data_IF_791735285121
#
_entry.id   IF_791735285121
#
_cell.length_a   1.000
_cell.length_b   1.000
_cell.length_c   1.000
_cell.angle_alpha   90.00
_cell.angle_beta   90.00
_cell.angle_gamma   90.00
#
_symmetry.space_group_name_H-M   'P 1'
#
loop_
_entity.id
_entity.type
_entity.pdbx_description
1 polymer ?
#
# COMPACT_ATOMS: atom_id res chain seq x y z
N UNK A 1 -25.12 16.01 11.57
CA UNK A 1 -24.02 16.22 10.07
C UNK A 1 -24.01 14.85 9.02
N UNK A 2 -24.42 15.27 7.94
CA UNK A 2 -24.71 13.32 7.31
C UNK A 2 -23.49 14.08 6.79
N UNK A 3 -22.30 12.96 5.88
CA UNK A 3 -21.41 12.92 4.93
C UNK A 3 -21.59 12.09 4.04
N UNK A 4 -21.26 12.04 2.96
CA UNK A 4 -21.63 11.51 1.38
C UNK A 4 -20.28 11.09 1.37
N UNK A 5 -20.47 9.64 0.84
CA UNK A 5 -18.66 8.86 0.23
C UNK A 5 -19.59 8.33 -1.17
N UNK A 6 -18.74 8.78 -2.61
CA UNK A 6 -18.93 8.52 -3.67
C UNK A 6 -17.63 7.78 -4.34
N UNK A 7 -17.40 6.56 -4.05
CA UNK A 7 -16.24 5.32 -4.34
C UNK A 7 -16.69 5.41 -6.45
N UNK A 8 -16.22 6.28 -7.02
CA UNK A 8 -15.71 6.31 -8.27
C UNK A 8 -15.08 5.29 -8.98
N UNK A 9 -13.93 4.87 -8.16
CA UNK A 9 -12.94 3.63 -8.49
C UNK A 9 -12.35 3.06 -7.77
N UNK A 10 -12.02 1.63 -7.86
CA UNK A 10 -11.57 0.84 -6.72
C UNK A 10 -12.69 0.01 -5.85
N UNK A 11 -13.92 -0.17 -5.94
CA UNK A 11 -14.57 -1.25 -5.51
C UNK A 11 -14.61 -2.25 -6.69
N UNK A 12 -14.57 -3.95 -5.92
CA UNK A 12 -15.27 -4.80 -6.57
C UNK A 12 -14.09 -4.75 -7.97
N UNK A 13 -13.36 -4.21 -7.99
CA UNK A 13 -12.08 -4.52 -8.76
C UNK A 13 -10.67 -3.45 -8.44
N UNK A 14 -9.69 -4.33 -9.02
CA UNK A 14 -7.97 -3.81 -8.54
C UNK A 14 -8.39 -2.78 -9.51
N UNK A 15 -8.67 -1.65 -9.36
CA UNK A 15 -8.78 -0.52 -10.35
C UNK A 15 -7.77 0.69 -9.26
N UNK A 16 -7.64 1.98 -10.36
CA UNK A 16 -7.19 3.54 -9.63
C UNK A 16 -8.09 3.39 -8.38
N UNK A 17 -7.13 4.25 -7.50
CA UNK A 17 -7.95 4.83 -6.39
C UNK A 17 -8.93 5.84 -7.03
N UNK A 18 -10.39 6.30 -6.53
CA UNK A 18 -10.85 7.55 -6.42
C UNK A 18 -11.96 7.67 -5.79
N UNK A 19 -11.92 8.01 -4.54
CA UNK A 19 -13.34 8.42 -3.68
C UNK A 19 -13.21 10.05 -3.52
N UNK A 20 -14.33 9.93 -3.32
CA UNK A 20 -15.08 11.97 -3.37
C UNK A 20 -15.46 11.28 -2.01
N UNK A 21 -15.07 12.58 -0.93
CA UNK A 21 -16.06 12.30 0.10
C UNK A 21 -16.50 14.11 0.31
N UNK A 22 -18.01 14.11 0.64
CA UNK A 22 -18.58 15.16 0.92
C UNK A 22 -18.89 15.75 2.30
N UNK A 23 -19.15 16.91 3.18
CA UNK A 23 -19.37 16.93 4.05
C UNK A 23 -19.86 18.58 4.03
N UNK A 24 -20.30 19.62 4.56
CA UNK A 24 -20.12 20.74 5.12
C UNK A 24 -20.20 21.66 3.36
N UNK A 25 -20.67 21.03 2.24
CA UNK A 25 -20.33 21.76 1.05
C UNK A 25 -19.28 21.43 0.38
N UNK A 26 -18.18 20.59 1.11
CA UNK A 26 -16.99 20.22 1.17
C UNK A 26 -16.59 19.46 0.26
N UNK A 27 -16.04 18.95 -0.57
CA UNK A 27 -15.63 17.65 -1.20
C UNK A 27 -14.45 17.69 -1.91
N UNK A 28 -13.92 16.61 -1.08
CA UNK A 28 -12.39 16.01 -0.87
C UNK A 28 -11.89 14.79 -1.76
N UNK A 29 -10.89 14.75 -3.00
CA UNK A 29 -10.92 13.46 -3.53
C UNK A 29 -9.84 12.78 -2.56
N UNK A 30 -9.76 11.41 -2.70
CA UNK A 30 -8.90 10.62 -1.95
C UNK A 30 -8.13 9.69 -2.67
N UNK A 31 -6.67 10.15 -3.11
CA UNK A 31 -6.44 9.40 -4.25
C UNK A 31 -6.68 10.12 -5.45
N UNK A 32 -5.67 9.86 -6.48
CA UNK A 32 -6.26 10.01 -8.03
C UNK A 32 -5.24 9.05 -9.03
N UNK A 33 -5.89 8.41 -8.91
CA UNK A 33 -4.99 6.52 -9.28
C UNK A 33 -4.98 7.21 -10.62
N UNK A 34 -4.33 6.11 -11.40
CA UNK A 34 -4.17 6.09 -12.82
C UNK A 34 -4.18 4.67 -13.32
N UNK A 35 -4.19 4.34 -14.49
CA UNK A 35 -3.92 3.05 -15.40
C UNK A 35 -2.96 2.38 -14.48
N UNK A 36 -3.54 0.76 -14.15
CA UNK A 36 -2.78 -0.26 -14.11
C UNK A 36 -2.26 -0.93 -15.17
N UNK A 37 -3.23 -0.87 -16.26
CA UNK A 37 -2.60 -1.32 -17.60
C UNK A 37 -2.14 -0.65 -18.52
N UNK A 38 -1.38 -0.66 -19.06
CA UNK A 38 -0.97 0.26 -20.61
C UNK A 38 -2.53 0.29 -21.73
N UNK A 39 -3.19 1.59 -21.96
CA UNK A 39 -4.11 1.63 -22.41
C UNK A 39 -5.18 1.96 -21.98
N UNK A 40 -5.54 0.96 -20.35
CA UNK A 40 -6.30 1.29 -19.54
C UNK A 40 -6.99 3.04 -19.73
N UNK A 41 -8.35 3.62 -19.70
CA UNK A 41 -9.07 4.78 -19.60
C UNK A 41 -9.30 4.72 -18.09
N UNK A 42 -8.63 6.51 -18.05
CA UNK A 42 -8.98 6.99 -16.58
C UNK A 42 -10.19 7.18 -16.59
N UNK A 43 -11.41 6.74 -16.32
CA UNK A 43 -12.84 7.55 -16.43
C UNK A 43 -13.44 8.35 -15.39
N UNK A 44 -12.97 8.35 -14.25
CA UNK A 44 -13.54 8.46 -12.75
C UNK A 44 -12.95 9.94 -12.96
N UNK A 45 -12.05 10.86 -13.70
CA UNK A 45 -11.85 12.09 -13.37
C UNK A 45 -13.02 13.09 -13.76
N UNK A 46 -13.35 12.58 -15.20
CA UNK A 46 -14.56 13.02 -16.26
C UNK A 46 -15.67 14.03 -15.12
N UNK A 47 -15.80 15.17 -15.53
CA UNK A 47 -16.41 16.38 -14.85
C UNK A 47 -16.35 15.94 -13.40
N UNK A 48 -15.72 16.03 -13.03
CA UNK A 48 -14.85 16.16 -11.46
C UNK A 48 -14.94 17.25 -10.80
N UNK A 49 -15.21 17.46 -9.60
CA UNK A 49 -15.21 19.03 -8.94
C UNK A 49 -15.36 19.03 -7.63
N UNK A 50 -14.49 19.18 -7.30
CA UNK A 50 -13.61 19.27 -5.77
C UNK A 50 -13.22 19.93 -5.51
N UNK A 51 -12.90 20.20 -3.88
CA UNK A 51 -12.21 21.53 -3.10
C UNK A 51 -10.79 21.13 -3.09
N UNK A 52 -10.83 19.94 -3.24
CA UNK A 52 -8.85 19.66 -2.94
C UNK A 52 -8.85 18.22 -2.74
N UNK A 53 -7.31 17.77 -3.18
CA UNK A 53 -7.15 16.27 -3.39
C UNK A 53 -5.77 15.59 -2.39
N UNK A 54 -6.51 14.71 -1.49
CA UNK A 54 -5.51 14.37 -1.10
C UNK A 54 -4.69 12.93 -1.14
N UNK A 55 -3.43 12.89 -1.56
CA UNK A 55 -2.40 11.19 -1.78
C UNK A 55 -1.97 10.83 -0.96
N UNK A 56 -2.72 9.71 -0.85
CA UNK A 56 -2.35 8.82 0.49
C UNK A 56 -0.35 8.51 0.26
N UNK A 57 0.14 7.92 -1.35
CA UNK A 57 1.10 7.50 -1.73
C UNK A 57 1.26 7.26 -3.07
N UNK A 58 2.80 6.95 -3.66
CA UNK A 58 3.34 7.25 -4.97
C UNK A 58 3.10 6.30 -5.85
N UNK A 59 2.13 5.05 -5.74
CA UNK A 59 2.24 3.81 -6.67
C UNK A 59 1.13 4.68 -7.80
N UNK A 60 1.27 4.45 -8.96
CA UNK A 60 0.47 4.90 -10.31
C UNK A 60 -0.91 4.53 -9.52
N UNK A 61 -1.23 3.34 -9.47
CA UNK A 61 -2.79 3.45 -9.41
C UNK A 61 -3.63 4.37 -7.92
N UNK A 62 -2.73 5.11 -7.39
CA UNK A 62 -2.77 6.20 -6.38
C UNK A 62 -2.56 7.54 -6.64
N UNK A 63 -1.78 7.91 -7.43
CA UNK A 63 -1.32 9.00 -8.11
C UNK A 63 -1.22 9.67 -9.63
N UNK A 64 -0.73 8.29 -9.94
CA UNK A 64 -1.24 8.26 -11.36
C UNK A 64 -2.19 9.57 -12.76
N UNK A 65 -3.21 9.16 -12.04
CA UNK A 65 -4.14 10.19 -12.44
C UNK A 65 -4.75 11.83 -12.14
N UNK A 66 -3.12 12.01 -11.00
CA UNK A 66 -3.56 13.87 -11.36
C UNK A 66 -2.87 14.36 -12.29
N UNK A 67 -2.32 13.77 -13.52
CA UNK A 67 -2.01 14.54 -14.34
C UNK A 67 -3.82 14.66 -15.78
N UNK A 68 -4.50 14.10 -15.19
CA UNK A 68 -5.79 14.16 -15.73
C UNK A 68 -6.63 15.50 -14.64
N UNK A 69 -6.36 15.98 -13.93
CA UNK A 69 -6.97 16.68 -12.77
C UNK A 69 -6.61 18.54 -13.39
N UNK A 70 -6.99 19.61 -12.64
CA UNK A 70 -6.96 20.45 -13.30
C UNK A 70 -5.99 21.18 -12.54
N UNK A 71 -5.21 22.10 -12.95
CA UNK A 71 -4.21 22.25 -12.11
C UNK A 71 -4.11 23.62 -10.51
N UNK A 72 -5.33 23.47 -10.87
CA UNK A 72 -5.55 25.20 -9.85
C UNK A 72 -6.49 23.96 -8.55
N UNK A 73 -6.64 22.55 -8.44
CA UNK A 73 -7.29 21.70 -8.07
C UNK A 73 -6.35 21.80 -6.78
N UNK A 74 -6.37 22.36 -5.45
CA UNK A 74 -5.22 22.33 -4.29
C UNK A 74 -5.04 20.43 -4.00
N UNK A 75 -4.06 20.24 -4.42
CA UNK A 75 -3.60 18.87 -4.05
C UNK A 75 -2.60 18.96 -2.53
N UNK A 76 -2.77 17.74 -1.89
CA UNK A 76 -1.59 17.26 -0.87
C UNK A 76 -1.27 16.00 -0.89
N UNK A 77 0.04 15.83 -0.30
CA UNK A 77 0.89 14.83 0.03
C UNK A 77 1.86 14.92 0.61
N UNK A 78 2.37 14.23 1.02
CA UNK A 78 3.51 14.29 1.84
C UNK A 78 4.78 14.72 0.68
N UNK A 79 5.78 15.54 1.82
CA UNK A 79 7.24 15.81 0.84
C UNK A 79 7.72 14.35 -0.26
N UNK A 80 7.74 13.13 0.15
CA UNK A 80 8.39 12.32 -0.28
C UNK A 80 7.67 11.84 -1.67
N UNK A 81 6.14 11.89 -1.26
CA UNK A 81 4.95 11.65 -2.22
C UNK A 81 5.11 12.66 -3.58
N UNK A 82 5.34 13.74 -3.16
CA UNK A 82 5.44 14.97 -4.08
C UNK A 82 6.81 14.54 -5.01
N UNK A 83 7.51 14.28 -5.03
CA UNK A 83 9.17 13.61 -5.60
C UNK A 83 8.20 12.63 -6.81
N UNK A 84 7.16 11.90 -6.81
CA UNK A 84 6.13 11.41 -7.89
C UNK A 84 5.35 12.45 -8.51
N UNK A 85 5.01 13.38 -8.36
CA UNK A 85 3.91 14.24 -8.93
C UNK A 85 4.65 14.71 -10.06
N UNK A 86 3.80 15.07 -11.45
CA UNK A 86 3.78 15.81 -12.67
C UNK A 86 5.15 17.29 -12.12
N UNK A 87 6.50 17.47 -12.85
CA UNK A 87 7.14 18.32 -12.25
C UNK A 87 6.59 19.82 -12.08
N UNK A 88 5.62 19.88 -12.58
CA UNK A 88 4.51 21.52 -12.50
C UNK A 88 3.96 21.41 -11.67
N UNK A 89 3.49 20.24 -10.95
CA UNK A 89 2.18 20.60 -10.18
C UNK A 89 2.33 20.84 -9.22
N UNK A 90 1.23 21.84 -8.40
CA UNK A 90 1.65 22.63 -7.27
C UNK A 90 0.93 22.01 -6.20
N UNK A 91 1.57 21.46 -4.95
CA UNK A 91 0.96 20.93 -3.59
C UNK A 91 1.77 21.61 -2.75
N UNK A 92 0.71 20.98 -1.71
CA UNK A 92 0.48 21.34 -0.39
C UNK A 92 1.42 20.14 0.66
N UNK A 93 2.17 20.17 2.04
CA UNK A 93 2.01 19.26 2.86
C UNK A 93 1.31 18.56 3.29
N UNK A 94 1.02 17.18 3.34
CA UNK A 94 0.78 16.59 4.48
C UNK A 94 1.74 16.41 5.39
N UNK A 95 1.58 16.56 6.43
CA UNK A 95 2.33 15.74 7.34
C UNK A 95 2.17 13.80 7.20
N UNK A 96 3.38 13.58 7.60
CA UNK A 96 3.90 12.13 7.91
C UNK A 96 2.68 11.37 9.11
N UNK A 97 2.59 12.41 10.29
CA UNK A 97 1.79 12.13 11.23
C UNK A 97 1.47 13.42 11.61
N UNK A 98 0.17 13.54 12.21
CA UNK A 98 -0.42 14.96 12.72
C UNK A 98 -1.60 15.16 11.73
N UNK A 99 -1.99 16.81 12.53
CA UNK A 99 -3.24 16.81 11.63
C UNK A 99 -3.17 18.38 11.28
N UNK A 100 -3.90 19.20 10.36
CA UNK A 100 -4.03 20.04 8.99
C UNK A 100 -5.60 20.09 9.08
N UNK A 101 -5.86 21.07 8.37
CA UNK A 101 -7.21 21.93 8.19
C UNK A 101 -7.02 22.05 6.47
N UNK A 102 -7.75 21.31 5.70
CA UNK A 102 -8.19 20.91 4.23
C UNK A 102 -9.32 22.01 3.80
N UNK A 103 -9.45 22.67 2.82
CA UNK A 103 -11.06 23.11 2.98
C UNK A 103 -11.95 23.18 3.84
N UNK A 104 -11.93 23.51 5.27
CA UNK A 104 -12.39 23.17 6.54
C UNK A 104 -12.87 22.39 7.09
N UNK A 105 -12.05 21.17 6.57
CA UNK A 105 -12.31 19.55 7.18
C UNK A 105 -10.87 19.23 7.95
N UNK A 106 -10.75 19.33 9.53
CA UNK A 106 -9.38 18.28 9.85
C UNK A 106 -9.14 17.26 9.25
N UNK A 107 -7.78 16.98 8.75
CA UNK A 107 -7.27 15.69 8.22
C UNK A 107 -6.11 15.16 9.09
N UNK A 108 -6.01 14.11 9.96
CA UNK A 108 -5.23 13.47 10.07
C UNK A 108 -4.69 12.81 9.57
N UNK A 109 -3.26 12.35 9.68
CA UNK A 109 -2.63 11.68 9.10
C UNK A 109 -1.43 10.14 10.35
N UNK A 110 -1.25 9.25 9.38
CA UNK A 110 -0.11 8.60 10.26
C UNK A 110 0.79 7.61 9.04
N UNK A 111 1.67 6.92 9.20
CA UNK A 111 2.21 6.08 8.50
C UNK A 111 1.19 4.74 8.26
N UNK A 112 1.30 4.35 6.98
CA UNK A 112 0.30 3.30 6.48
C UNK A 112 1.35 1.86 6.39
N UNK A 113 2.79 2.01 6.81
CA UNK A 113 3.43 0.70 6.73
C UNK A 113 3.52 0.07 5.19
N UNK A 114 3.13 1.00 4.39
CA UNK A 114 3.34 0.64 3.30
C UNK A 114 4.62 0.87 1.71
N UNK A 115 4.96 1.86 2.07
CA UNK A 115 5.98 2.37 1.38
C UNK A 115 6.37 3.77 2.41
N UNK A 116 7.24 4.03 1.39
CA UNK A 116 8.30 5.68 2.13
C UNK A 116 7.42 6.93 2.20
N UNK A 117 7.48 7.34 3.30
CA UNK A 117 6.12 8.56 3.04
C UNK A 117 4.83 8.46 2.88
N UNK A 118 4.46 7.19 2.83
CA UNK A 118 3.18 6.87 2.50
C UNK A 118 2.12 6.89 3.91
N UNK A 119 1.43 7.21 4.10
CA UNK A 119 0.05 7.79 5.19
C UNK A 119 -1.79 7.66 4.69
N UNK A 120 -2.05 6.93 5.80
CA UNK A 120 -3.15 6.84 5.77
C UNK A 120 -4.42 8.23 6.14
N UNK A 121 -5.51 7.79 5.83
CA UNK A 121 -6.07 9.71 6.38
C UNK A 121 -6.98 9.28 6.67
N UNK A 122 -7.77 10.47 8.22
CA UNK A 122 -8.42 10.15 8.88
C UNK A 122 -9.46 12.16 8.72
N UNK A 123 -10.66 11.76 8.33
CA UNK A 123 -11.04 12.87 8.15
C UNK A 123 -12.26 13.12 9.30
N UNK A 124 -12.05 14.02 9.72
CA UNK A 124 -13.15 14.26 11.22
C UNK A 124 -14.29 14.62 10.59
N UNK A 125 -14.93 14.42 10.03
CA UNK A 125 -16.78 14.76 9.76
C UNK A 125 -17.55 13.22 9.73
N UNK A 126 -18.69 13.74 10.17
CA UNK A 126 -19.74 12.54 11.13
C UNK A 126 -19.03 12.04 12.01
N UNK A 127 -19.33 11.12 12.14
CA UNK A 127 -18.52 10.30 13.22
C UNK A 127 -16.81 9.79 12.79
N UNK A 128 -16.16 9.89 11.78
CA UNK A 128 -14.85 9.96 11.52
C UNK A 128 -14.96 9.15 9.93
N UNK A 129 -14.05 9.23 8.95
CA UNK A 129 -14.12 8.56 8.45
C UNK A 129 -12.23 8.10 7.71
N UNK A 130 -12.46 6.70 7.86
CA UNK A 130 -10.77 6.53 7.57
C UNK A 130 -10.71 5.99 6.49
N UNK A 131 -9.24 6.09 5.71
CA UNK A 131 -8.99 5.93 4.58
C UNK A 131 -7.56 5.56 4.50
N UNK A 132 -6.83 4.14 4.26
CA UNK A 132 -6.37 3.63 4.67
C UNK A 132 -5.16 3.99 3.50
N UNK A 133 -5.70 4.06 2.19
CA UNK A 133 -4.67 4.19 0.60
C UNK A 133 -4.49 2.43 0.67
N UNK A 134 -3.21 2.27 0.20
CA UNK A 134 -2.38 0.82 0.79
C UNK A 134 -1.94 0.83 1.90
N UNK A 135 -2.03 -0.13 2.79
CA UNK A 135 -1.32 -0.77 3.94
C UNK A 135 -0.94 -2.07 4.25
N UNK A 136 -0.03 -1.65 5.64
CA UNK A 136 0.56 -3.06 5.88
C UNK A 136 1.09 -3.08 7.43
N UNK A 137 0.57 -3.94 8.12
CA UNK A 137 1.06 -4.12 9.60
C UNK A 137 1.97 -4.96 9.96
N UNK A 138 2.34 -5.51 9.01
CA UNK A 138 3.53 -6.78 8.62
C UNK A 138 5.25 -6.60 8.19
N UNK A 139 4.96 -5.08 7.53
CA UNK A 139 5.99 -4.43 6.93
C UNK A 139 7.38 -4.51 8.37
N UNK A 140 8.59 -4.91 7.68
CA UNK A 140 9.62 -4.96 8.17
C UNK A 140 10.57 -3.60 8.30
N UNK A 141 10.17 -2.43 7.59
CA UNK A 141 10.58 -1.01 7.12
C UNK A 141 9.64 -0.20 7.60
N UNK A 142 8.42 -0.50 7.11
CA UNK A 142 7.80 0.93 7.09
C UNK A 142 6.59 0.93 8.52
N UNK A 143 6.57 1.70 9.30
CA UNK A 143 6.23 1.99 10.57
C UNK A 143 4.48 1.82 10.15
N UNK A 144 3.82 1.07 10.97
CA UNK A 144 1.96 1.54 10.89
C UNK A 144 1.51 2.14 12.03
N UNK A 145 1.34 3.38 11.75
CA UNK A 145 0.74 4.61 13.09
C UNK A 145 -0.89 4.15 13.20
N UNK A 146 -1.05 3.93 14.74
CA UNK A 146 -2.70 3.67 15.53
C UNK A 146 -3.37 4.92 14.76
N UNK A 147 -4.35 4.78 13.97
CA UNK A 147 -5.63 5.44 13.68
C UNK A 147 -6.56 5.87 15.29
N UNK A 148 -6.95 7.10 15.01
CA UNK A 148 -8.22 7.26 15.91
C UNK A 148 -9.48 6.85 15.16
N UNK A 149 -10.52 6.49 16.03
CA UNK A 149 -11.75 6.08 16.28
C UNK A 149 -12.59 6.52 14.44
N UNK A 150 -13.25 5.68 13.67
CA UNK A 150 -13.73 6.15 12.56
C UNK A 150 -14.85 5.52 12.93
N UNK A 151 -16.27 6.03 12.41
CA UNK A 151 -17.51 4.79 12.18
C UNK A 151 -17.66 4.56 10.76
N UNK A 152 -17.08 5.27 9.85
CA UNK A 152 -16.59 4.68 8.32
C UNK A 152 -15.52 4.46 7.93
N UNK A 153 -14.77 3.36 7.26
CA UNK A 153 -13.41 2.24 7.47
C UNK A 153 -13.31 2.25 5.65
N UNK A 154 -12.41 2.74 4.92
CA UNK A 154 -12.15 2.52 3.57
C UNK A 154 -10.95 1.99 3.87
N UNK A 155 -11.02 0.79 3.56
CA UNK A 155 -9.59 -0.20 3.90
C UNK A 155 -9.19 -0.99 2.53
N UNK A 156 -7.27 -0.94 2.71
CA UNK A 156 -6.89 -1.85 1.35
C UNK A 156 -7.33 -3.40 1.99
N UNK A 157 -8.01 -3.91 0.78
CA UNK A 157 -7.98 -5.20 0.62
C UNK A 157 -7.78 -5.92 -1.02
N UNK A 158 -6.69 -5.26 -0.80
CA UNK A 158 -6.05 -5.63 -2.44
C UNK A 158 -5.33 -7.35 -2.16
N UNK A 159 -5.20 -7.94 -1.09
CA UNK A 159 -5.58 -9.34 -0.64
C UNK A 159 -6.56 -10.10 -0.73
N UNK A 160 -8.05 -9.67 -1.08
CA UNK A 160 -9.19 -10.35 -0.68
C UNK A 160 -9.03 -11.38 0.46
N UNK A 161 -9.63 -12.37 0.26
CA UNK A 161 -9.68 -12.80 1.73
C UNK A 161 -8.01 -13.85 1.96
N UNK A 162 -7.39 -13.40 1.80
CA UNK A 162 -5.92 -14.18 2.03
C UNK A 162 -5.69 -13.55 2.63
N UNK A 163 -5.33 -14.73 3.75
CA UNK A 163 -5.01 -14.19 5.72
C UNK A 163 -3.62 -15.21 5.85
N UNK A 164 -2.47 -15.60 5.02
CA UNK A 164 -1.41 -16.58 5.13
C UNK A 164 -0.39 -15.13 6.19
N UNK A 165 0.22 -15.14 7.10
CA UNK A 165 0.73 -14.31 7.91
C UNK A 165 2.08 -14.17 7.51
N UNK A 166 2.78 -12.98 7.35
CA UNK A 166 4.24 -12.85 6.83
C UNK A 166 5.35 -14.20 7.32
N UNK A 167 5.06 -14.27 8.14
CA UNK A 167 6.00 -15.38 8.48
C UNK A 167 6.08 -16.83 8.02
N UNK A 168 4.79 -16.95 7.30
CA UNK A 168 4.70 -18.17 7.04
C UNK A 168 5.09 -17.94 4.96
N UNK A 169 4.97 -17.11 4.85
CA UNK A 169 5.58 -16.42 3.63
C UNK A 169 7.48 -16.81 3.51
N UNK A 170 8.29 -15.82 4.57
CA UNK A 170 8.79 -16.62 4.77
C UNK A 170 9.81 -17.90 4.77
N UNK A 171 8.84 -18.60 4.96
CA UNK A 171 9.09 -19.96 5.21
C UNK A 171 8.91 -20.39 3.53
N UNK A 172 8.10 -20.23 2.93
CA UNK A 172 7.87 -20.76 1.37
C UNK A 172 9.12 -20.12 0.85
N UNK A 173 9.34 -18.64 1.17
CA UNK A 173 10.31 -18.60 0.53
C UNK A 173 11.44 -19.18 0.45
N UNK A 174 12.17 -18.96 1.90
CA UNK A 174 13.43 -19.83 2.20
C UNK A 174 13.45 -21.63 1.37
N UNK A 175 11.81 -22.37 1.03
CA UNK A 175 12.28 -23.33 0.69
C UNK A 175 12.73 -23.24 -1.03
N UNK A 176 12.56 -21.55 -1.42
CA UNK A 176 12.80 -21.77 -3.04
C UNK A 176 14.45 -21.42 -3.50
N UNK A 177 15.35 -21.65 -2.07
CA UNK A 177 17.04 -21.19 -2.40
C UNK A 177 17.59 -22.14 -2.06
N UNK A 178 16.86 -23.31 -2.86
CA UNK A 178 17.85 -24.91 -2.92
C UNK A 178 18.70 -24.55 -4.89
N UNK A 179 18.05 -23.30 -5.58
CA UNK A 179 18.68 -23.05 -6.67
C UNK A 179 19.20 -21.57 -7.24
N UNK A 180 20.23 -20.92 -7.65
CA UNK A 180 20.18 -19.71 -8.16
C UNK A 180 19.22 -19.01 -8.59
N UNK A 181 18.44 -18.11 -7.94
CA UNK A 181 17.22 -17.08 -8.36
C UNK A 181 17.82 -15.26 -8.42
N UNK A 182 16.78 -15.05 -9.45
CA UNK A 182 17.11 -13.50 -9.94
C UNK A 182 15.19 -13.32 -9.16
N UNK A 183 15.12 -11.93 -8.10
CA UNK A 183 14.33 -11.33 -7.75
C UNK A 183 14.00 -10.33 -8.06
N UNK A 184 12.99 -10.32 -9.33
CA UNK A 184 12.37 -8.81 -9.72
C UNK A 184 11.42 -8.56 -8.95
N UNK A 185 11.27 -7.10 -8.79
CA UNK A 185 11.21 -6.14 -7.82
C UNK A 185 10.93 -4.75 -7.74
N UNK A 186 9.97 -4.08 -7.59
CA UNK A 186 9.68 -2.81 -7.71
C UNK A 186 10.86 -1.88 -6.82
N UNK A 187 11.81 -1.07 -7.33
CA UNK A 187 12.91 0.18 -6.69
C UNK A 187 12.44 0.73 -5.35
N UNK A 188 11.00 0.44 -4.91
CA UNK A 188 11.23 1.03 -3.48
C UNK A 188 9.83 -0.16 -2.79
N UNK A 189 9.19 0.23 -1.47
CA UNK A 189 8.50 -0.36 -1.35
C UNK A 189 9.13 -2.00 -0.41
N UNK A 190 8.32 -2.95 -1.08
CA UNK A 190 8.94 -4.44 -0.60
C UNK A 190 10.18 -4.94 -1.14
N UNK A 191 10.99 -3.75 -2.17
CA UNK A 191 12.40 -4.36 -2.13
C UNK A 191 13.44 -4.02 -1.40
N UNK A 192 13.21 -3.31 -0.66
CA UNK A 192 13.99 -2.44 0.67
C UNK A 192 13.46 -3.72 1.85
N UNK A 193 12.68 -4.06 2.06
CA UNK A 193 12.19 -5.53 2.64
C UNK A 193 13.29 -6.68 2.57
N UNK A 194 12.95 -6.97 1.50
CA UNK A 194 13.91 -8.25 0.53
C UNK A 194 14.99 -8.02 0.74
N UNK A 195 15.70 -6.63 0.62
CA UNK A 195 17.02 -6.41 0.65
C UNK A 195 17.78 -7.17 1.95
N UNK A 196 16.85 -6.25 3.10
CA UNK A 196 16.94 -6.64 4.45
C UNK A 196 17.26 -8.01 4.79
N UNK A 197 16.55 -8.79 4.63
CA UNK A 197 15.82 -9.75 4.75
C UNK A 197 16.55 -11.22 3.34
N UNK A 198 17.26 -10.56 2.84
CA UNK A 198 18.05 -11.39 1.94
C UNK A 198 19.46 -11.36 2.43
N UNK A 199 19.95 -10.14 2.97
CA UNK A 199 20.90 -9.90 3.18
C UNK A 199 21.50 -10.32 4.86
N UNK A 200 20.75 -10.25 5.64
CA UNK A 200 20.28 -11.43 6.93
C UNK A 200 20.65 -13.05 6.47
N UNK A 201 19.59 -13.37 5.75
CA UNK A 201 19.75 -15.06 5.31
C UNK A 201 21.10 -15.37 4.54
N UNK A 202 21.44 -14.77 3.99
CA UNK A 202 22.80 -14.54 2.67
C UNK A 202 24.16 -14.84 3.87
N UNK A 203 24.25 -14.30 4.74
CA UNK A 203 24.90 -14.02 5.91
C UNK A 203 24.79 -15.24 6.60
N UNK A 204 23.64 -15.73 7.31
CA UNK A 204 23.58 -16.62 7.99
C UNK A 204 23.82 -18.01 7.09
N UNK A 205 23.70 -17.96 6.17
CA UNK A 205 23.87 -19.58 5.26
C UNK A 205 24.81 -19.75 4.63
N UNK A 206 26.17 -18.96 4.21
CA UNK A 206 26.69 -18.31 2.99
C UNK A 206 26.45 -18.51 2.06
N UNK A 207 25.68 -18.07 2.02
CA UNK A 207 25.25 -17.22 0.15
C UNK A 207 25.27 -16.33 -0.41
N UNK A 208 25.90 -16.11 -1.56
CA UNK A 208 26.13 -15.40 -2.48
C UNK A 208 24.95 -14.27 -2.34
N UNK A 209 25.17 -12.93 -2.40
CA UNK A 209 24.02 -12.05 -2.69
C UNK A 209 24.31 -10.98 -3.78
N UNK A 210 23.67 -10.42 -4.81
CA UNK A 210 23.86 -9.38 -5.72
C UNK A 210 22.31 -8.39 -5.10
N UNK A 211 22.71 -6.91 -4.98
CA UNK A 211 21.59 -6.38 -4.89
C UNK A 211 21.37 -5.35 -6.09
N UNK A 212 20.54 -4.45 -6.95
CA UNK A 212 20.48 -4.07 -7.80
C UNK A 212 20.88 -2.45 -7.19
N UNK A 213 21.57 -1.27 -7.48
CA UNK A 213 22.09 -0.37 -7.61
C UNK A 213 21.36 0.80 -6.97
N UNK A 214 20.40 0.11 -7.95
CA UNK A 214 18.62 1.63 -7.41
C UNK A 214 18.11 1.16 -6.22
N UNK A 215 18.13 -0.05 -5.72
CA UNK A 215 17.55 -0.92 -4.52
C UNK A 215 18.89 -0.09 -3.39
N UNK A 216 20.26 0.00 -3.67
CA UNK A 216 20.73 -0.05 -2.76
C UNK A 216 20.64 1.60 -2.71
N UNK A 217 20.57 2.67 -3.96
CA UNK A 217 20.03 4.04 -3.36
C UNK A 217 18.88 3.97 -2.86
N UNK A 218 18.05 3.23 -3.30
CA UNK A 218 16.90 3.66 -2.40
C UNK A 218 16.57 3.44 -0.82
N UNK A 219 17.61 2.35 -0.54
CA UNK A 219 18.13 2.73 0.92
C UNK A 219 18.76 3.48 1.70
N UNK A 220 19.99 3.77 0.83
CA UNK A 220 20.44 5.16 1.55
C UNK A 220 19.62 5.96 1.64
N UNK A 221 19.02 6.58 0.44
CA UNK A 221 17.80 7.33 0.62
C UNK A 221 17.08 7.31 1.83
N UNK A 222 16.47 6.33 2.23
CA UNK A 222 15.56 5.74 3.63
C UNK A 222 16.61 5.78 4.70
N UNK A 223 17.59 5.96 4.70
CA UNK A 223 18.36 5.92 5.93
C UNK A 223 18.94 7.79 6.14
N UNK A 224 19.10 8.32 5.32
CA UNK A 224 19.26 9.47 4.87
C UNK A 224 17.94 10.38 5.89
N UNK A 225 16.26 9.91 5.93
CA UNK A 225 15.36 10.33 6.32
C UNK A 225 15.65 10.32 7.81
N UNK A 226 14.51 10.72 8.43
CA UNK A 226 14.06 10.85 9.65
C UNK A 226 13.97 9.45 10.05
N UNK A 227 14.49 9.27 11.32
CA UNK A 227 13.76 7.90 11.88
C UNK A 227 12.75 7.40 11.93
N UNK A 228 11.65 8.11 12.01
CA UNK A 228 10.49 7.92 12.46
C UNK A 228 9.71 7.43 11.17
N UNK A 229 10.63 7.60 9.80
CA UNK A 229 10.30 7.07 9.11
C UNK A 229 10.31 5.51 8.54
N UNK A 230 10.91 5.06 9.65
CA UNK A 230 11.35 3.39 9.68
C UNK A 230 11.03 2.81 11.10
N UNK A 231 11.23 1.55 10.60
CA UNK A 231 10.87 0.56 12.13
C UNK A 231 12.02 0.99 12.70
N UNK A 232 12.00 0.87 14.12
CA UNK A 232 13.34 0.71 14.90
C UNK A 232 14.45 -0.02 15.11
N UNK A 233 15.47 -0.03 15.46
CA UNK A 233 16.55 -1.18 14.72
C UNK A 233 17.29 -1.50 13.50
N UNK A 234 16.35 -1.26 12.24
CA UNK A 234 17.10 -1.78 11.15
C UNK A 234 18.32 -0.86 10.32
N UNK A 235 18.57 -0.08 11.04
CA UNK A 235 19.68 0.73 10.29
C UNK A 235 20.87 0.48 10.29
N UNK A 236 21.02 -0.47 11.32
CA UNK A 236 22.25 -1.78 10.70
C UNK A 236 22.44 -2.77 9.61
N UNK A 237 21.34 -2.97 9.46
CA UNK A 237 20.79 -4.00 8.89
C UNK A 237 20.98 -3.41 7.24
N UNK A 238 20.49 -2.15 7.29
CA UNK A 238 20.03 -0.91 5.79
C UNK A 238 22.13 -0.94 5.71
N UNK A 239 23.12 -0.45 6.93
CA UNK A 239 24.20 0.37 7.10
C UNK A 239 25.33 -1.22 5.96
N UNK A 240 24.65 -2.41 6.74
CA UNK A 240 25.26 -3.67 6.03
C UNK A 240 25.65 -3.91 4.79
N UNK A 241 24.00 -3.79 4.35
CA UNK A 241 23.79 -3.59 2.89
C UNK A 241 24.64 -2.99 2.35
N UNK A 242 24.52 -1.61 2.48
CA UNK A 242 25.21 -0.48 1.88
C UNK A 242 26.83 -0.53 1.62
N UNK A 243 27.45 -1.27 2.67
CA UNK A 243 28.98 -1.63 2.24
C UNK A 243 28.93 -2.90 2.31
N UNK A 244 28.06 -4.07 1.85
CA UNK A 244 28.02 -4.95 1.57
C UNK A 244 28.57 -5.40 0.15
N UNK A 245 29.81 -6.44 -0.13
CA UNK A 245 29.92 -6.89 -1.44
C UNK A 245 29.18 -7.11 -2.27
N UNK A 246 28.99 -6.58 -3.58
CA UNK A 246 27.82 -6.98 -4.72
C UNK A 246 28.25 -7.96 -5.70
N UNK A 247 28.69 -9.10 -6.15
CA UNK A 247 29.03 -10.02 -6.46
C UNK A 247 27.99 -9.75 -7.96
N UNK A 248 28.19 -9.68 -9.22
CA UNK A 248 27.27 -10.11 -9.75
C UNK A 248 27.05 -11.40 -10.58
N UNK A 249 27.94 -12.50 -10.06
CA UNK A 249 27.71 -13.65 -10.30
C UNK A 249 27.12 -14.35 -9.41
N UNK A 250 26.12 -13.40 -8.26
CA UNK A 250 25.97 -14.17 -7.25
C UNK A 250 24.65 -15.04 -7.03
N UNK A 251 24.62 -16.04 -6.36
CA UNK A 251 23.73 -17.16 -6.69
C UNK A 251 22.16 -16.67 -6.33
N UNK A 252 22.12 -15.37 -5.39
CA UNK A 252 20.62 -14.53 -5.47
C UNK A 252 20.90 -13.39 -5.51
N UNK A 253 20.42 -12.83 -6.69
CA UNK A 253 19.99 -11.60 -7.26
C UNK A 253 18.74 -10.74 -6.73
N UNK A 254 18.85 -9.77 -6.12
CA UNK A 254 17.35 -9.02 -5.88
C UNK A 254 17.63 -7.84 -6.94
N UNK A 255 16.24 -8.05 -7.75
CA UNK A 255 16.69 -7.01 -9.13
C UNK A 255 15.63 -6.15 -9.27
N UNK A 256 15.91 -4.47 -9.75
CA UNK A 256 14.89 -3.71 -10.01
C UNK A 256 14.32 -4.26 -11.53
N UNK A 257 12.32 -4.15 -11.16
CA UNK A 257 11.71 -4.42 -12.93
C UNK A 257 12.08 -4.12 -13.69
N UNK A 258 12.20 -4.37 -14.30
CA UNK A 258 12.50 -4.05 -15.99
C UNK A 258 11.79 -5.27 -16.92
N UNK A 259 10.65 -6.04 -16.16
CA UNK A 259 9.60 -6.74 -17.67
C UNK A 259 10.95 -7.61 -17.83
N UNK A 260 11.78 -8.34 -17.11
CA UNK A 260 12.84 -9.22 -17.51
C UNK A 260 12.27 -10.64 -17.66
N UNK A 261 12.52 -11.29 -19.00
CA UNK A 261 11.93 -12.75 -19.03
C UNK A 261 13.34 -14.00 -18.55
N UNK A 262 12.39 -14.88 -18.81
CA UNK A 262 13.28 -16.00 -18.41
C UNK A 262 14.58 -16.31 -19.23
N UNK A 263 14.42 -15.76 -20.55
CA UNK A 263 15.73 -16.34 -20.87
C UNK A 263 16.94 -15.37 -20.69
N UNK A 264 16.56 -13.87 -20.36
CA UNK A 264 17.73 -13.23 -20.36
C UNK A 264 18.60 -13.70 -19.04
N UNK A 265 17.62 -14.62 -18.16
CA UNK A 265 18.59 -15.43 -16.71
C UNK A 265 18.69 -16.57 -17.20
N UNK A 266 19.94 -17.03 -18.06
CA UNK A 266 19.74 -18.43 -18.33
C UNK A 266 20.87 -19.15 -17.48
N UNK A 267 20.83 -18.76 -16.16
CA UNK A 267 21.81 -19.08 -15.12
C UNK A 267 21.25 -19.26 -13.82
N UNK A 268 19.60 -18.14 -13.99
CA UNK A 268 18.79 -18.29 -12.66
C UNK A 268 17.46 -18.56 -13.01
N UNK A 269 16.68 -18.90 -11.62
CA UNK A 269 15.41 -19.07 -11.88
C UNK A 269 14.74 -17.82 -11.69
N UNK A 270 13.84 -16.98 -11.99
CA UNK A 270 12.88 -15.86 -11.87
C UNK A 270 12.07 -15.90 -10.64
N UNK A 271 12.10 -15.64 -9.58
CA UNK A 271 10.87 -15.70 -8.52
C UNK A 271 9.98 -14.73 -8.23
N UNK A 272 8.98 -14.87 -8.52
CA UNK A 272 8.31 -13.42 -8.69
C UNK A 272 7.37 -13.27 -6.80
N UNK A 273 7.63 -11.93 -6.32
CA UNK A 273 7.05 -11.94 -5.09
C UNK A 273 6.12 -11.05 -4.66
N UNK A 274 5.23 -10.94 -5.69
CA UNK A 274 3.96 -9.90 -5.96
C UNK A 274 2.87 -9.88 -6.76
N UNK A 275 2.59 -8.68 -6.96
CA UNK A 275 1.27 -8.96 -8.21
C UNK A 275 1.98 -9.71 -9.48
N UNK A 276 1.70 -10.22 -10.04
CA UNK A 276 1.88 -10.60 -11.19
C UNK A 276 1.14 -10.30 -13.06
N UNK A 277 2.04 -9.66 -14.09
CA UNK A 277 1.09 -9.42 -15.22
C UNK A 277 0.60 -10.96 -15.35
N UNK A 278 -0.70 -10.34 -16.98
CA UNK A 278 -1.33 -11.56 -17.50
C UNK A 278 0.13 -12.65 -18.31
N UNK A 279 0.97 -11.59 -18.49
CA UNK A 279 2.30 -12.63 -19.08
C UNK A 279 2.50 -13.28 -18.27
N UNK A 280 3.18 -13.30 -16.75
CA UNK A 280 3.77 -13.74 -16.07
C UNK A 280 2.93 -15.03 -15.77
N UNK A 281 1.84 -14.67 -15.07
CA UNK A 281 0.83 -15.61 -15.28
C UNK A 281 1.06 -16.98 -16.02
N UNK A 282 1.01 -16.67 -17.05
CA UNK A 282 0.86 -17.57 -18.30
C UNK A 282 2.50 -18.12 -18.08
N UNK A 283 3.21 -17.69 -18.05
CA UNK A 283 5.23 -17.81 -17.65
C UNK A 283 4.71 -18.90 -16.01
N UNK A 284 4.23 -18.45 -15.62
CA UNK A 284 4.28 -19.40 -14.41
C UNK A 284 3.23 -20.41 -14.43
N UNK A 285 2.17 -20.44 -14.75
CA UNK A 285 1.42 -21.58 -15.40
C UNK A 285 2.16 -22.74 -15.91
N UNK A 286 3.31 -22.27 -17.24
CA UNK A 286 4.27 -23.19 -18.12
C UNK A 286 5.37 -23.29 -17.07
N UNK A 287 5.75 -22.91 -15.90
CA UNK A 287 6.44 -23.55 -15.00
C UNK A 287 8.05 -23.15 -15.09
N UNK A 288 7.49 -22.07 -16.45
CA UNK A 288 8.87 -20.70 -16.57
C UNK A 288 9.51 -20.45 -15.20
N UNK A 289 8.85 -19.86 -14.24
CA UNK A 289 9.10 -18.95 -13.33
C UNK A 289 8.45 -19.56 -12.09
N UNK A 290 8.67 -18.95 -10.82
CA UNK A 290 8.16 -18.94 -9.87
C UNK A 290 7.17 -18.01 -8.64
N UNK A 291 6.45 -18.12 -8.12
CA UNK A 291 5.92 -17.09 -7.54
C UNK A 291 6.01 -17.70 -5.67
N UNK A 292 6.05 -16.46 -4.76
CA UNK A 292 5.89 -16.46 -3.81
C UNK A 292 6.26 -15.28 -3.10
N UNK A 293 4.70 -15.23 -2.38
CA UNK A 293 3.89 -13.73 -1.89
C UNK A 293 5.20 -13.40 -1.00
N UNK A 294 5.29 -11.97 -0.74
CA UNK A 294 5.41 -11.07 0.67
C UNK A 294 4.60 -10.34 1.16
N UNK A 295 4.25 -10.10 2.23
CA UNK A 295 2.92 -9.00 2.54
C UNK A 295 3.41 -8.19 2.42
N UNK A 296 3.04 -6.97 1.70
CA UNK A 296 2.73 -5.76 1.63
C UNK A 296 2.10 -4.72 1.79
N UNK A 297 0.66 -5.74 1.75
CA UNK A 297 -0.92 -5.31 1.86
C UNK A 297 -1.89 -6.09 3.47
N UNK A 298 -2.57 -5.24 3.55
CA UNK A 298 -3.43 -5.91 4.64
C UNK A 298 -3.78 -7.29 4.26
N UNK A 299 -3.75 -7.92 5.11
CA UNK A 299 -5.02 -9.88 4.90
C UNK A 299 -5.86 -9.64 5.51
N UNK A 300 -6.62 -10.33 5.37
CA UNK A 300 -8.49 -10.51 5.75
C UNK A 300 -8.22 -10.38 7.49
N UNK A 301 -7.43 -10.85 8.47
CA UNK A 301 -7.42 -10.81 9.73
C UNK A 301 -6.99 -9.40 9.95
N UNK A 302 -5.99 -8.83 8.88
CA UNK A 302 -5.85 -7.44 9.73
C UNK A 302 -6.74 -6.22 9.26
N UNK A 303 -7.55 -6.93 7.92
CA UNK A 303 -8.73 -5.42 7.66
C UNK A 303 -10.22 -5.68 9.10
N UNK A 304 -10.05 -7.15 9.74
CA UNK A 304 -11.20 -7.22 10.44
C UNK A 304 -10.59 -6.63 11.84
N UNK A 305 -9.09 -6.55 12.01
CA UNK A 305 -8.53 -6.26 13.55
C UNK A 305 -8.97 -4.53 13.19
N UNK A 306 -8.44 -3.95 12.03
CA UNK A 306 -8.15 -2.62 12.15
C UNK A 306 -9.71 -1.78 11.79
N UNK A 307 -10.68 -2.76 11.95
CA UNK A 307 -11.96 -2.24 11.24
C UNK A 307 -12.90 -2.24 13.28
N UNK A 308 -12.58 -3.42 13.81
CA UNK A 308 -12.68 -3.06 15.53
C UNK A 308 -12.01 -2.28 16.11
N UNK A 309 -10.85 -2.22 15.98
CA UNK A 309 -9.93 -0.57 16.59
C UNK A 309 -10.24 0.54 15.80
N UNK A 310 -10.96 1.13 14.85
CA UNK A 310 -11.71 1.70 14.51
C UNK A 310 -12.75 2.21 15.06
N UNK A 311 -13.49 0.97 15.41
CA UNK A 311 -15.20 0.62 15.87
C UNK A 311 -15.71 1.00 14.36
N UNK A 312 -15.43 0.81 13.87
CA UNK A 312 -16.39 1.05 12.39
C UNK A 312 -17.40 0.37 12.29
N UNK A 313 -18.72 1.06 12.21
CA UNK A 313 -19.65 0.69 11.74
C UNK A 313 -19.97 0.03 10.42
N UNK A 314 -19.18 0.82 10.09
CA UNK A 314 -19.50 0.42 7.68
C UNK A 314 -18.23 0.10 7.49
N UNK A 315 -17.60 -0.83 7.30
CA UNK A 315 -16.34 -1.17 6.31
C UNK A 315 -16.78 -1.17 5.39
N UNK A 316 -15.47 -0.66 3.71
CA UNK A 316 -15.69 -1.60 2.82
C UNK A 316 -13.88 -1.77 2.49
N UNK A 317 -14.04 -2.46 1.70
CA UNK A 317 -12.58 -3.51 1.53
C UNK A 317 -12.90 -2.92 -0.21
N UNK A 318 -11.63 -2.10 -0.35
CA UNK A 318 -11.25 -1.73 -1.53
C UNK A 318 -10.56 -2.41 -2.39
N UNK A 319 -9.84 -2.21 -3.53
CA UNK A 319 -9.05 -2.66 -4.75
C UNK A 319 -9.30 -4.00 -4.50
N UNK A 320 -10.02 -4.82 -4.26
CA UNK A 320 -10.55 -6.64 -4.61
C UNK A 320 -11.69 -6.41 -5.41
N UNK A 321 -11.87 -7.65 -5.60
CA UNK A 321 -12.61 -8.18 -6.23
C UNK A 321 -13.66 -9.05 -5.59
N UNK A 322 -14.66 -8.52 -5.72
CA UNK A 322 -16.35 -8.70 -4.89
C UNK A 322 -16.66 -10.08 -5.61
N UNK A 323 -16.40 -10.97 -6.13
CA UNK A 323 -16.84 -12.35 -6.43
C UNK A 323 -18.01 -12.97 -5.60
N UNK A 324 -18.40 -13.75 -5.30
CA UNK A 324 -19.50 -14.06 -4.67
C UNK A 324 -18.98 -15.22 -3.63
N UNK A 325 -17.80 -15.60 -4.00
CA UNK A 325 -16.80 -16.40 -2.77
C UNK A 325 -16.34 -15.24 -1.89
N UNK A 326 -15.81 -14.06 -2.57
CA UNK A 326 -14.86 -12.85 -1.56
C UNK A 326 -16.02 -12.41 -0.82
N UNK A 327 -17.48 -12.28 -1.11
CA UNK A 327 -18.31 -11.69 -0.51
C UNK A 327 -19.07 -12.37 0.65
N UNK A 328 -19.09 -13.57 0.00
CA UNK A 328 -19.31 -14.82 1.35
C UNK A 328 -18.19 -14.25 2.67
N UNK A 329 -17.58 -14.71 2.21
CA UNK A 329 -16.08 -14.98 3.15
C UNK A 329 -16.10 -13.40 3.75
N UNK A 330 -16.28 -11.78 2.97
CA UNK A 330 -16.31 -10.90 4.06
C UNK A 330 -17.77 -10.90 4.71
N UNK A 331 -18.55 -10.97 4.34
CA UNK A 331 -20.36 -11.04 5.28
C UNK A 331 -19.82 -11.93 6.27
N UNK A 332 -18.97 -12.91 6.46
CA UNK A 332 -18.82 -13.51 7.22
C UNK A 332 -17.84 -12.93 8.48
N UNK A 333 -16.72 -12.52 7.88
CA UNK A 333 -15.81 -11.68 8.75
C UNK A 333 -16.28 -10.20 8.84
N UNK A 334 -16.94 -9.32 8.41
CA UNK A 334 -17.51 -8.28 8.81
C UNK A 334 -19.18 -8.19 9.23
N UNK A 335 -19.77 -9.34 8.72
CA UNK A 335 -21.08 -9.09 9.07
C UNK A 335 -22.14 -8.02 8.65
N UNK A 336 -22.40 -6.95 9.64
CA UNK A 336 -23.48 -6.12 9.14
C UNK A 336 -22.87 -5.14 9.02
N UNK A 337 -21.17 -4.72 9.32
CA UNK A 337 -20.41 -3.83 9.00
C UNK A 337 -20.27 -3.60 7.42
N UNK A 338 -20.22 -4.93 6.53
CA UNK A 338 -19.75 -4.69 5.42
C UNK A 338 -20.46 -4.02 4.13
N UNK A 339 -20.07 -3.07 3.61
CA UNK A 339 -20.48 -1.97 2.61
C UNK A 339 -19.91 -2.45 1.44
N UNK A 340 -21.34 -2.58 0.71
CA UNK A 340 -20.61 -3.16 -1.14
C UNK A 340 -20.83 -1.85 -1.98
N UNK A 341 -21.42 -0.93 -1.68
CA UNK A 341 -22.23 -0.09 -2.38
C UNK A 341 -21.49 0.94 -2.46
N UNK A 342 -21.00 1.73 -4.09
CA UNK A 342 -20.31 2.85 -4.53
C UNK A 342 -20.79 4.25 -3.70
N UNK A 343 -22.05 4.04 -3.14
CA UNK A 343 -22.71 5.47 -2.69
C UNK A 343 -22.91 5.47 -1.04
N UNK A 344 -22.30 5.81 -0.13
CA UNK A 344 -22.34 5.38 1.60
C UNK A 344 -23.06 6.85 2.09
N UNK A 345 -23.87 6.90 2.82
CA UNK A 345 -23.99 7.89 3.76
C UNK A 345 -23.84 7.56 5.37
N UNK A 346 -22.58 8.69 5.62
CA UNK A 346 -22.54 8.16 7.30
C UNK A 346 -23.42 9.37 7.98
N UNK A 347 -24.09 8.63 9.02
CA UNK A 347 -24.92 9.42 9.65
C UNK A 347 -24.55 9.90 11.10
N UNK A 348 -24.10 11.12 11.35
CA UNK A 348 -23.55 11.53 13.01
C UNK A 348 -24.42 10.98 13.96
N UNK A 349 -25.22 9.72 14.21
CA UNK A 349 -26.02 9.29 15.28
C UNK A 349 -24.87 8.49 16.13
N UNK A 350 -25.33 9.02 17.72
CA UNK A 350 -24.31 8.57 18.13
C UNK A 350 -23.84 6.87 18.09
N UNK A 351 -22.90 6.70 17.72
CA UNK A 351 -22.03 5.19 17.83
C UNK A 351 -21.38 5.69 19.71
N UNK A 352 -21.86 4.91 20.07
CA UNK A 352 -20.92 4.65 21.53
C UNK A 352 -20.05 3.52 21.45
N UNK A 353 -18.87 4.51 21.33
CA UNK A 353 -17.59 3.45 21.02
C UNK A 353 -17.65 2.66 22.50
N UNK A 354 -17.87 1.51 22.35
CA UNK A 354 -17.17 0.62 23.60
C UNK A 354 -16.03 0.55 23.53
N UNK A 355 -15.16 0.55 25.14
CA UNK A 355 -13.86 0.26 24.56
C UNK A 355 -13.11 -0.98 25.21
N UNK A 356 -13.29 -1.72 24.42
CA UNK A 356 -12.89 -3.40 24.07
C UNK A 356 -11.21 -3.35 23.27
N UNK A 357 -10.66 -3.61 23.84
CA UNK A 357 -9.30 -4.09 22.38
C UNK A 357 -8.98 -3.28 21.95
N UNK A 358 -7.32 -2.86 22.54
CA UNK A 358 -6.69 -2.22 21.68
C UNK A 358 -5.59 -3.31 21.11
N UNK A 359 -5.47 -3.97 19.99
CA UNK A 359 -4.61 -4.65 19.65
C UNK A 359 -3.41 -3.43 18.75
N UNK A 360 -2.40 -3.60 20.40
CA UNK A 360 -0.84 -2.96 19.77
C UNK A 360 -0.17 -3.80 18.25
N UNK A 361 0.10 -3.48 17.41
CA UNK A 361 1.05 -3.77 16.27
C UNK A 361 2.18 -4.09 16.94
N UNK A 362 2.81 -5.16 16.61
CA UNK A 362 3.97 -5.58 17.38
C UNK A 362 5.17 -4.97 16.73
N UNK A 363 5.64 -3.78 17.81
CA UNK A 363 6.82 -3.02 17.23
C UNK A 363 8.20 -4.10 16.67
#
# INVERSE_FOLDING_TARGET
>A
MTVNIDILSGLGDKGPAAIVVEANGKRLLLDAGGALHPGDTITWANRLDVDAVLISHDHIDHIGGVAHLPDDVPLYCTPLVAQALPPSRAWRPLPERGSLNVAGIDVTTGQAGHSLGGVWLHLAMGNGVFYSGDACFESRVFPFDTPPKAATALLDGSYGSYDAPQAVCYQQLRQQLHRPLALPVPTSGRALELALWLSQLALQQGISLAIDPAIRRALASLLAQPVTLRRPGIDAAIARVLTGKNDQNATLQLISDRDDTPDQWPHHHLLHTGYLTPERCAQLAAGKISAQRWNVHLRASHLVALTDQLGATQTVPLFTQLTDHELNTWSRLLGKRLCKTRRLKADARSATFSPLRSFACPQ
#
